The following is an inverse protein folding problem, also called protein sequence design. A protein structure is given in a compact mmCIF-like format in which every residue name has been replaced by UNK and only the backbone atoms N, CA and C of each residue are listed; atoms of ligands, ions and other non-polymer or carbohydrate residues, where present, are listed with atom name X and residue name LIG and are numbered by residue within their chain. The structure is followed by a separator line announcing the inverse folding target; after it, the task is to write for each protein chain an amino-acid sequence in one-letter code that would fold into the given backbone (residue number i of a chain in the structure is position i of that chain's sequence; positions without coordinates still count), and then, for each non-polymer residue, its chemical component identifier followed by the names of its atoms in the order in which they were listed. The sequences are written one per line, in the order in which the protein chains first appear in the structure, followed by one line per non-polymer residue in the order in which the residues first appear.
data_IF_470099423261
#
_entry.id   IF_470099423261
#
_cell.length_a   1.000
_cell.length_b   1.000
_cell.length_c   1.000
_cell.angle_alpha   90.00
_cell.angle_beta   90.00
_cell.angle_gamma   90.00
#
_symmetry.space_group_name_H-M   'P 1'
#
loop_
_entity.id
_entity.type
_entity.pdbx_description
1 polymer ?
#
# COMPACT_ATOMS: atom_id res chain seq x y z
N UNK A 1 -7.74 -3.30 27.30
CA UNK A 1 -7.99 -3.18 26.31
C UNK A 1 -6.96 -2.27 25.34
N UNK A 2 -6.48 -1.02 25.44
CA UNK A 2 -5.32 -0.66 24.02
C UNK A 2 -5.05 -1.61 23.50
N UNK A 3 -3.94 -2.87 24.13
CA UNK A 3 -3.14 -4.05 23.54
C UNK A 3 -3.88 -4.88 22.65
N UNK A 4 -5.39 -4.95 23.46
CA UNK A 4 -6.38 -5.80 22.47
C UNK A 4 -6.36 -5.23 20.96
N UNK A 5 -6.97 -4.53 20.81
CA UNK A 5 -7.63 -3.09 19.77
C UNK A 5 -6.20 -3.19 18.90
N UNK A 6 -4.78 -2.89 19.32
CA UNK A 6 -3.87 -2.99 19.14
C UNK A 6 -3.61 -4.00 18.07
N UNK A 7 -3.39 -4.73 18.92
CA UNK A 7 -3.50 -6.32 18.56
C UNK A 7 -3.89 -6.69 16.98
N UNK A 8 -5.30 -5.79 16.73
CA UNK A 8 -6.40 -6.34 15.91
C UNK A 8 -5.83 -5.16 15.06
N UNK A 9 -5.57 -3.70 15.33
CA UNK A 9 -4.96 -3.09 14.26
C UNK A 9 -3.97 -3.59 13.41
N UNK A 10 -3.03 -4.12 14.53
CA UNK A 10 -1.60 -4.38 13.74
C UNK A 10 -1.75 -5.75 12.81
N UNK A 11 -2.44 -6.73 13.54
CA UNK A 11 -2.91 -7.35 12.31
C UNK A 11 -3.58 -7.13 10.72
N UNK A 12 -4.34 -6.64 10.71
CA UNK A 12 -5.49 -6.00 9.69
C UNK A 12 -4.39 -5.55 8.77
N UNK A 13 -3.30 -4.03 9.40
CA UNK A 13 -2.06 -3.42 9.13
C UNK A 13 -1.23 -4.28 8.10
N UNK A 14 -0.69 -5.60 8.52
CA UNK A 14 0.14 -6.33 7.91
C UNK A 14 -0.35 -6.78 6.92
N UNK A 15 -1.68 -7.30 7.25
CA UNK A 15 -2.07 -7.63 5.84
C UNK A 15 -2.59 -6.93 4.35
N UNK A 16 -3.12 -5.94 4.86
CA UNK A 16 -3.46 -5.43 4.41
C UNK A 16 -2.38 -4.09 3.36
N UNK A 17 -1.33 -4.03 4.11
CA UNK A 17 -0.15 -3.59 3.54
C UNK A 17 0.48 -4.84 2.86
N UNK A 18 0.66 -5.67 2.87
CA UNK A 18 1.16 -6.72 1.16
C UNK A 18 0.26 -6.72 0.03
N UNK A 19 -1.34 -6.28 0.60
CA UNK A 19 -2.35 -6.39 -0.74
C UNK A 19 -2.23 -5.13 -0.99
N UNK A 20 -1.96 -3.98 -0.72
CA UNK A 20 -1.69 -2.80 -1.03
C UNK A 20 -0.44 -2.74 -2.37
N UNK A 21 0.72 -3.62 -2.09
CA UNK A 21 1.72 -3.96 -2.99
C UNK A 21 0.98 -4.37 -3.98
N UNK A 22 0.34 -5.60 -3.86
CA UNK A 22 -0.34 -6.19 -5.21
C UNK A 22 -1.24 -5.52 -6.29
N UNK A 23 -2.30 -3.89 -5.45
CA UNK A 23 -3.12 -3.51 -6.05
C UNK A 23 -2.16 -2.04 -6.60
N UNK A 24 -0.98 -1.53 -6.42
CA UNK A 24 -0.42 -1.00 -6.78
C UNK A 24 0.40 -1.44 -7.90
N UNK A 25 0.52 -2.83 -8.18
CA UNK A 25 1.53 -3.52 -9.01
C UNK A 25 0.10 -3.77 -10.00
N UNK A 26 -1.07 -3.71 -10.20
CA UNK A 26 -1.98 -4.07 -10.77
C UNK A 26 -2.32 -2.61 -11.72
N UNK A 27 -2.16 -1.45 -10.90
CA UNK A 27 -2.61 -0.04 -11.26
C UNK A 27 -1.63 0.12 -12.61
N UNK A 28 -0.13 -0.12 -11.76
CA UNK A 28 0.94 -0.10 -12.59
C UNK A 28 0.90 -0.60 -13.57
N UNK A 29 0.58 -1.94 -13.95
CA UNK A 29 0.30 -2.54 -15.36
C UNK A 29 -0.74 -1.80 -16.16
N UNK A 30 -2.03 -1.73 -15.85
CA UNK A 30 -2.82 -0.88 -16.19
C UNK A 30 -2.27 0.22 -16.62
N UNK A 31 -1.69 1.15 -16.02
CA UNK A 31 -1.64 2.63 -16.77
C UNK A 31 0.26 2.10 -17.52
N UNK A 32 0.25 1.68 -17.86
CA UNK A 32 1.68 0.83 -18.92
C UNK A 32 2.90 1.87 -18.07
N UNK A 33 2.81 1.49 -16.37
CA UNK A 33 3.96 2.05 -15.93
C UNK A 33 5.25 0.65 -15.83
N UNK A 34 6.69 1.73 -15.98
CA UNK A 34 7.94 1.38 -15.93
C UNK A 34 8.40 0.72 -15.18
N UNK A 35 8.65 -0.68 -14.96
CA UNK A 35 9.21 -1.76 -14.09
C UNK A 35 10.58 -1.61 -13.47
N UNK A 36 11.37 -0.20 -14.07
CA UNK A 36 12.78 0.14 -14.17
C UNK A 36 12.96 1.04 -12.74
N UNK A 37 12.05 1.50 -12.13
CA UNK A 37 11.84 1.87 -11.10
C UNK A 37 11.84 1.03 -9.89
N UNK A 38 11.42 -0.41 -10.08
CA UNK A 38 11.90 -1.28 -9.05
C UNK A 38 12.97 -2.11 -9.05
N UNK A 39 14.35 -1.74 -10.09
CA UNK A 39 15.54 -2.46 -10.42
C UNK A 39 16.37 -2.47 -8.82
N UNK A 40 17.19 -3.50 -9.19
CA UNK A 40 17.53 -3.91 -7.45
C UNK A 40 18.95 -3.25 -7.10
N UNK A 41 19.50 -2.48 -8.19
CA UNK A 41 20.54 -1.43 -7.82
C UNK A 41 19.90 -0.07 -7.66
N UNK A 42 18.70 0.35 -7.70
CA UNK A 42 18.41 1.63 -6.63
C UNK A 42 17.67 1.28 -5.36
N UNK A 43 17.58 0.33 -4.79
CA UNK A 43 17.17 -0.13 -3.49
C UNK A 43 18.31 -0.57 -2.99
N UNK A 44 19.37 -1.02 -3.04
CA UNK A 44 20.62 -1.33 -3.02
C UNK A 44 21.29 -0.22 -2.22
N UNK A 45 21.56 1.41 -3.05
CA UNK A 45 21.44 2.11 -2.63
C UNK A 45 21.42 2.82 -1.82
N UNK A 46 20.02 2.61 -1.11
CA UNK A 46 18.97 3.22 -0.27
C UNK A 46 18.71 2.03 0.78
N UNK A 47 19.56 1.19 1.43
CA UNK A 47 19.00 0.04 1.58
C UNK A 47 17.80 0.00 3.22
N UNK A 48 16.80 0.67 3.23
CA UNK A 48 16.03 0.00 3.99
C UNK A 48 14.76 -1.09 3.74
N UNK A 49 15.12 -2.03 4.73
CA UNK A 49 14.40 -3.41 4.44
C UNK A 49 13.15 -3.52 3.77
N UNK A 50 11.79 -3.12 4.54
CA UNK A 50 10.91 -2.37 3.80
C UNK A 50 10.83 -1.94 2.06
N UNK A 51 11.44 -0.93 1.91
CA UNK A 51 12.17 -0.65 0.90
C UNK A 51 12.15 -1.33 -0.74
N UNK A 52 13.52 -2.37 0.09
CA UNK A 52 13.91 -3.71 -0.74
C UNK A 52 12.89 -4.50 -1.17
N UNK A 53 12.31 -5.34 0.00
CA UNK A 53 11.21 -5.74 -0.08
C UNK A 53 9.67 -5.63 -0.83
N UNK A 54 9.47 -4.20 -0.62
CA UNK A 54 8.47 -3.33 -1.70
C UNK A 54 9.05 -3.98 -3.24
N UNK A 55 10.06 -3.66 -3.35
CA UNK A 55 10.67 -3.18 -4.52
C UNK A 55 10.58 -4.69 -5.34
N UNK A 56 11.26 -5.82 -4.64
CA UNK A 56 10.88 -7.48 -5.05
C UNK A 56 9.92 -8.05 -5.19
N UNK A 57 8.53 -7.49 -4.20
CA UNK A 57 7.30 -8.24 -4.54
C UNK A 57 6.56 -7.05 -5.79
N UNK A 58 7.13 -5.69 -6.22
CA UNK A 58 6.60 -5.45 -7.18
C UNK A 58 7.58 -6.25 -8.74
N UNK A 59 8.91 -6.16 -8.33
CA UNK A 59 9.94 -6.79 -9.78
C UNK A 59 8.61 -8.41 -10.33
N UNK A 60 8.31 -9.38 -9.01
CA UNK A 60 7.97 -10.48 -8.85
C UNK A 60 6.16 -10.41 -10.05
N UNK A 61 5.78 -9.28 -9.47
CA UNK A 61 4.10 -9.19 -9.91
C UNK A 61 4.25 -8.81 -10.87
N UNK A 62 5.08 -7.76 -11.74
CA UNK A 62 5.31 -6.81 -12.82
C UNK A 62 5.63 -7.98 -13.94
N UNK A 63 5.35 -7.38 -15.07
CA UNK A 63 6.25 -7.62 -16.84
C UNK A 63 7.24 -8.41 -16.45
N UNK A 64 8.15 -9.45 -16.77
CA UNK A 64 9.67 -9.99 -16.71
C UNK A 64 9.48 -10.97 -17.51
N UNK A 65 10.55 -11.21 -18.41
CA UNK A 65 10.41 -12.96 -18.86
C UNK A 65 10.00 -14.32 -18.09
N UNK A 66 9.73 -14.00 -17.04
CA UNK A 66 9.57 -15.24 -15.83
C UNK A 66 7.76 -14.80 -15.83
N UNK A 67 7.24 -14.06 -16.03
CA UNK A 67 5.83 -13.25 -15.68
C UNK A 67 5.70 -12.33 -16.91
N UNK A 68 5.15 -12.38 -18.19
CA UNK A 68 5.14 -11.69 -18.98
C UNK A 68 3.50 -11.26 -19.33
N UNK A 69 3.35 -9.92 -19.38
CA UNK A 69 2.54 -8.93 -19.57
C UNK A 69 2.53 -8.02 -20.70
N UNK A 70 1.60 -8.35 -21.41
CA UNK A 70 0.88 -7.80 -22.80
C UNK A 70 0.48 -6.61 -22.76
N UNK A 71 0.11 -6.34 -21.73
CA UNK A 71 0.02 -4.61 -21.41
C UNK A 71 1.12 -3.48 -21.15
N UNK A 72 2.03 -4.24 -20.34
CA UNK A 72 3.55 -3.33 -20.56
C UNK A 72 4.27 -3.97 -21.96
N UNK A 73 3.97 -4.96 -22.67
CA UNK A 73 4.24 -4.99 -24.06
C UNK A 73 3.80 -3.96 -25.15
N UNK A 74 3.02 -3.73 -24.95
CA UNK A 74 2.15 -3.12 -25.74
C UNK A 74 2.65 -1.23 -25.64
N UNK A 75 3.32 -1.22 -24.89
CA UNK A 75 3.97 0.11 -24.34
C UNK A 75 5.61 0.12 -24.07
N UNK A 76 6.47 -0.52 -25.04
CA UNK A 76 7.63 -0.97 -24.86
C UNK A 76 8.23 0.24 -25.56
N UNK A 77 7.59 0.72 -26.35
CA UNK A 77 8.29 1.93 -27.85
C UNK A 77 7.61 3.30 -26.99
N UNK A 78 7.19 3.01 -26.00
CA UNK A 78 6.39 4.63 -25.52
C UNK A 78 7.40 5.93 -25.60
N UNK A 79 6.67 7.06 -25.51
CA UNK A 79 7.85 8.13 -25.44
C UNK A 79 7.63 9.27 -24.30
N UNK A 80 7.19 7.75 -23.05
CA UNK A 80 6.76 8.45 -21.74
C UNK A 80 8.27 8.47 -21.17
N UNK A 81 9.03 9.36 -20.16
CA UNK A 81 10.35 9.29 -19.67
C UNK A 81 10.20 8.50 -18.78
N UNK A 82 9.49 9.27 -17.59
CA UNK A 82 9.53 9.07 -16.18
C UNK A 82 7.52 8.71 -15.93
N UNK A 83 7.44 7.72 -15.15
CA UNK A 83 6.52 7.56 -14.10
C UNK A 83 6.22 8.49 -13.18
N UNK A 84 4.93 9.46 -12.50
CA UNK A 84 4.88 10.01 -11.55
C UNK A 84 4.74 9.24 -10.53
N UNK A 85 5.30 9.78 -9.11
CA UNK A 85 5.44 9.65 -8.26
C UNK A 85 4.84 8.46 -7.28
N UNK A 86 3.58 8.23 -7.63
CA UNK A 86 2.31 7.44 -6.89
C UNK A 86 2.96 6.17 -7.82
N UNK A 87 3.56 5.84 -8.86
CA UNK A 87 3.85 4.83 -9.39
C UNK A 87 5.31 4.33 -9.25
N UNK A 88 6.13 5.35 -9.58
CA UNK A 88 7.04 5.33 -9.18
C UNK A 88 7.60 4.88 -7.62
N UNK A 89 7.81 5.83 -7.20
CA UNK A 89 8.16 5.68 -5.45
C UNK A 89 7.01 4.39 -4.70
N UNK A 90 6.62 3.92 -4.89
CA UNK A 90 5.66 2.58 -3.74
C UNK A 90 7.00 1.89 -3.35
N UNK A 91 7.92 1.39 -3.46
CA UNK A 91 8.99 0.79 -2.49
C UNK A 91 9.45 1.89 -1.43
N UNK A 92 9.73 2.82 -1.73
CA UNK A 92 10.00 4.19 -1.02
C UNK A 92 9.01 4.66 0.37
N UNK A 93 7.88 4.73 -0.41
CA UNK A 93 6.65 4.80 0.62
C UNK A 93 5.72 4.04 1.78
N UNK A 94 5.26 2.95 0.60
CA UNK A 94 5.26 1.51 0.93
C UNK A 94 6.48 1.10 2.44
N UNK A 95 7.57 0.98 1.58
CA UNK A 95 8.73 0.24 2.57
C UNK A 95 9.07 0.87 3.73
N UNK A 96 8.65 2.17 4.30
CA UNK A 96 8.71 2.80 6.02
C UNK A 96 7.36 2.21 6.57
N UNK A 97 6.12 2.20 5.77
CA UNK A 97 5.11 1.25 5.81
C UNK A 97 5.24 -0.17 6.96
N UNK A 98 5.64 -0.47 6.18
CA UNK A 98 5.83 -2.20 6.63
C UNK A 98 6.85 -2.08 7.27
N UNK A 99 8.30 -1.51 7.57
CA UNK A 99 8.78 -0.95 8.70
C UNK A 99 8.03 -0.59 10.16
N UNK A 100 7.47 0.50 9.75
CA UNK A 100 6.73 0.87 11.07
C UNK A 100 5.13 -0.09 11.70
N UNK A 101 5.31 -0.81 10.71
CA UNK A 101 3.93 -2.00 11.17
C UNK A 101 4.63 -2.83 12.02
N UNK A 102 6.00 -2.97 11.58
CA UNK A 102 6.68 -4.33 12.46
C UNK A 102 7.20 -3.85 13.70
N UNK A 103 7.32 -2.59 13.66
CA UNK A 103 7.69 -2.01 14.52
C UNK A 103 7.21 -1.79 15.95
N UNK A 104 5.56 -2.01 15.36
CA UNK A 104 4.50 -1.69 16.43
C UNK A 104 3.81 -2.96 16.96
N UNK A 105 4.54 -3.62 15.98
CA UNK A 105 4.21 -5.17 16.22
C UNK A 105 5.11 -5.63 17.30
N UNK A 106 6.15 -5.14 17.24
CA UNK A 106 7.10 -6.07 18.00
C UNK A 106 6.82 -5.31 19.73
N UNK A 107 6.20 -3.92 19.88
CA UNK A 107 5.98 -3.33 20.69
C UNK A 107 4.81 -4.37 21.36
N UNK A 108 3.48 -4.38 20.70
CA UNK A 108 1.83 -4.55 21.51
C UNK A 108 2.23 -6.24 21.25
N UNK A 109 3.46 -7.19 20.57
CA UNK A 109 3.60 -8.62 21.18
C UNK A 109 4.12 -8.43 22.37
N UNK A 110 5.09 -7.71 23.03
CA UNK A 110 5.71 -7.45 24.29
C UNK A 110 4.72 -7.70 24.89
N UNK A 111 3.74 -6.06 24.88
CA UNK A 111 3.21 -5.67 25.91
C UNK A 111 1.70 -6.99 26.33
N UNK A 112 1.60 -7.88 25.09
CA UNK A 112 0.48 -8.96 25.09
C UNK A 112 1.06 -10.10 26.04
N UNK A 113 2.21 -9.80 26.90
CA UNK A 113 3.32 -11.00 27.34
C UNK A 113 3.55 -10.61 28.73
N UNK A 114 2.76 -8.94 29.25
CA UNK A 114 3.53 -8.05 29.82
C UNK A 114 2.66 -8.72 31.09
N UNK A 115 2.86 -8.62 32.86
CA UNK A 115 2.45 -8.36 33.35
C UNK A 115 1.92 -7.15 34.15
N UNK A 116 0.69 -6.25 33.90
CA UNK A 116 0.64 -5.12 34.00
C UNK A 116 -0.07 -4.62 35.08
N UNK A 117 -0.54 -5.45 35.84
CA UNK A 117 -1.14 -5.71 37.47
C UNK A 117 -0.08 -4.59 38.13
N UNK A 118 -0.68 -4.26 38.96
CA UNK A 118 -0.31 -3.82 40.34
C UNK A 118 -1.05 -3.59 41.78
N UNK A 119 -0.24 -4.16 42.63
CA UNK A 119 1.50 -4.33 42.92
C UNK A 119 1.74 -5.61 42.27
N UNK A 120 2.95 -5.83 42.50
CA UNK A 120 3.35 -7.06 41.77
C UNK A 120 3.77 -8.44 42.95
N UNK A 121 3.62 -9.65 42.80
CA UNK A 121 4.30 -10.85 43.31
C UNK A 121 5.57 -11.30 42.94
N UNK A 122 6.50 -11.36 43.43
CA UNK A 122 7.82 -11.91 43.66
C UNK A 122 7.96 -13.13 44.32
N UNK A 123 7.32 -14.22 44.15
CA UNK A 123 6.77 -15.32 44.84
C UNK A 123 8.81 -15.92 45.40
N UNK A 124 9.03 -15.97 44.37
CA UNK A 124 10.62 -16.84 44.61
C UNK A 124 11.65 -15.90 45.67
N UNK A 125 10.90 -14.59 45.80
CA UNK A 125 11.68 -13.26 46.29
C UNK A 125 10.77 -13.16 47.67
N UNK A 126 10.22 -13.97 47.56
CA UNK A 126 9.21 -13.35 48.82
C UNK A 126 8.59 -11.82 49.11
N UNK A 127 8.65 -11.13 47.55
CA UNK A 127 8.38 -10.00 47.62
C UNK A 127 7.00 -9.06 47.10
N UNK A 128 6.43 -8.40 47.61
CA UNK A 128 5.65 -7.35 46.77
C UNK A 128 6.22 -6.27 46.19
N UNK A 129 5.79 -5.63 45.45
CA UNK A 129 5.78 -5.20 45.17
C UNK A 129 5.48 -3.73 43.93
N UNK A 130 4.62 -2.45 44.92
CA UNK A 130 4.24 -1.46 43.77
C UNK A 130 5.39 -1.11 42.83
N UNK A 131 4.46 -0.75 41.63
CA UNK A 131 5.07 -0.21 40.35
C UNK A 131 4.46 0.10 39.42
N UNK A 132 5.13 1.12 38.40
CA UNK A 132 4.02 1.50 37.29
C UNK A 132 3.38 0.35 36.03
N UNK A 133 3.36 -0.68 35.84
CA UNK A 133 3.33 -1.38 34.65
C UNK A 133 2.18 -1.41 33.73
N UNK A 134 1.20 -1.22 34.58
CA UNK A 134 -0.36 -0.27 34.02
C UNK A 134 -0.28 0.86 33.77
N UNK A 135 0.85 1.68 33.45
CA UNK A 135 1.05 3.01 32.68
C UNK A 135 1.47 2.46 30.80
N UNK A 136 -0.10 2.20 29.94
CA UNK A 136 -0.44 1.97 28.85
C UNK A 136 0.79 2.89 27.92
N UNK A 137 1.76 3.66 28.15
CA UNK A 137 2.61 4.22 27.23
C UNK A 137 2.79 3.85 25.79
N UNK A 138 3.65 2.79 26.18
CA UNK A 138 3.99 2.07 25.09
C UNK A 138 2.98 1.63 24.10
N UNK A 139 2.06 0.79 24.04
CA UNK A 139 0.77 0.77 23.20
C UNK A 139 0.21 1.78 23.00
N UNK A 140 -0.08 2.87 23.52
CA UNK A 140 -0.17 4.05 23.07
C UNK A 140 0.22 4.93 21.90
N UNK A 141 1.78 4.95 22.02
CA UNK A 141 2.96 5.61 21.52
C UNK A 141 2.63 4.88 20.14
N UNK A 142 2.86 3.32 20.10
CA UNK A 142 2.54 2.01 19.30
C UNK A 142 1.68 2.43 18.02
N UNK A 143 0.39 2.69 18.94
CA UNK A 143 -1.02 2.73 17.67
C UNK A 143 -1.00 4.50 17.40
N UNK A 144 -0.45 5.34 17.52
CA UNK A 144 -0.44 6.46 16.96
C UNK A 144 0.80 6.28 16.02
N UNK A 145 1.80 6.08 16.37
CA UNK A 145 2.89 5.17 15.31
C UNK A 145 1.98 4.59 13.31
N UNK A 146 1.37 3.64 14.23
CA UNK A 146 0.50 3.02 13.34
C UNK A 146 -0.26 3.43 12.15
N UNK A 147 -1.01 4.52 13.17
CA UNK A 147 -2.16 5.62 12.29
C UNK A 147 -1.32 5.78 11.00
N UNK A 148 -0.21 7.06 11.50
CA UNK A 148 0.86 7.79 10.61
C UNK A 148 0.98 7.15 9.52
N UNK A 149 1.87 5.99 9.91
CA UNK A 149 2.21 5.08 8.85
C UNK A 149 0.89 4.24 7.91
N UNK A 150 -0.01 3.57 8.18
CA UNK A 150 -1.17 3.18 7.82
C UNK A 150 -1.53 3.91 6.92
N UNK A 151 -1.93 5.51 7.63
CA UNK A 151 -2.90 6.64 6.02
C UNK A 151 -2.20 6.75 4.90
N UNK A 152 -0.74 6.25 4.86
CA UNK A 152 0.32 6.68 3.29
C UNK A 152 0.28 5.73 2.64
N UNK A 153 -0.52 4.28 2.54
CA UNK A 153 -1.06 3.59 2.09
C UNK A 153 -2.42 4.24 1.14
N UNK A 154 -3.09 4.79 1.92
CA UNK A 154 -4.59 5.31 1.50
C UNK A 154 -4.45 6.47 0.42
N UNK A 155 -3.23 7.46 1.23
CA UNK A 155 -2.93 8.55 0.19
C UNK A 155 -2.52 8.15 -1.12
N UNK A 156 -1.41 7.16 -1.02
CA UNK A 156 -1.09 6.34 -2.31
C UNK A 156 -1.69 6.01 -3.08
N UNK A 157 -2.77 5.12 -2.58
CA UNK A 157 -3.73 4.46 -3.07
C UNK A 157 -4.57 5.72 -3.99
N UNK A 158 -5.10 6.33 -3.21
CA UNK A 158 -6.22 7.29 -3.72
C UNK A 158 -5.75 8.09 -4.80
N UNK A 159 -4.27 8.65 -4.91
CA UNK A 159 -3.69 9.42 -6.18
C UNK A 159 -3.86 8.55 -7.08
N UNK A 160 -3.42 6.16 -6.78
CA UNK A 160 -3.12 6.34 -8.57
C UNK A 160 -4.69 6.08 -8.73
N UNK A 161 -5.85 6.07 -8.31
CA UNK A 161 -7.44 6.18 -8.26
C UNK A 161 -7.34 7.47 -8.98
N UNK A 162 -7.20 8.81 -8.99
CA UNK A 162 -7.22 9.37 -9.55
C UNK A 162 -6.43 9.34 -10.85
N UNK A 163 -4.89 8.87 -11.04
CA UNK A 163 -4.46 8.69 -12.33
C UNK A 163 -5.07 7.77 -13.27
N UNK A 164 -5.97 6.81 -12.80
CA UNK A 164 -7.02 5.61 -13.28
C UNK A 164 -8.39 6.34 -14.11
N UNK A 165 -8.74 7.14 -13.07
CA UNK A 165 -10.14 7.66 -13.56
C UNK A 165 -9.91 9.32 -14.24
N UNK A 166 -8.81 9.52 -14.28
CA UNK A 166 -7.92 10.37 -15.45
C UNK A 166 -7.75 10.50 -16.31
N UNK A 167 -8.57 10.69 -17.79
CA UNK A 167 -8.07 10.86 -19.36
C UNK A 167 -6.73 11.24 -19.14
N UNK A 168 -6.52 11.98 -19.17
CA UNK A 168 -5.00 12.90 -19.74
C UNK A 168 -4.01 12.16 -18.81
N UNK A 169 -4.32 11.62 -17.46
CA UNK A 169 -3.15 10.58 -16.62
C UNK A 169 -2.97 9.28 -17.76
N UNK A 170 -4.35 8.64 -17.74
CA UNK A 170 -4.29 7.27 -17.51
C UNK A 170 -4.35 6.77 -19.25
N UNK A 171 -4.68 8.11 -20.50
CA UNK A 171 -5.15 7.42 -21.38
C UNK A 171 -6.22 6.53 -21.52
N UNK A 172 -7.30 6.03 -20.26
CA UNK A 172 -8.38 5.41 -20.66
C UNK A 172 -9.68 6.59 -20.59
N UNK A 173 -10.58 6.05 -21.05
CA UNK A 173 -12.02 6.95 -21.01
C UNK A 173 -12.18 7.68 -19.39
N UNK A 174 -12.92 9.08 -19.34
CA UNK A 174 -12.51 9.92 -18.27
C UNK A 174 -13.76 8.23 -17.46
N UNK A 175 -13.23 8.92 -16.03
CA UNK A 175 -13.96 7.92 -15.05
C UNK A 175 -14.81 6.46 -15.42
N UNK A 176 -13.83 5.73 -16.13
CA UNK A 176 -13.39 4.72 -16.57
C UNK A 176 -14.89 4.51 -17.12
N UNK A 177 -15.55 5.07 -17.96
CA UNK A 177 -16.93 4.36 -18.76
C UNK A 177 -16.75 5.04 -20.29
N UNK A 178 -17.59 3.91 -20.74
CA UNK A 178 -17.53 3.84 -21.91
C UNK A 178 -17.96 5.67 -22.71
N UNK A 179 -19.45 5.72 -22.19
CA UNK A 179 -20.36 6.51 -22.69
C UNK A 179 -20.71 7.77 -21.56
N UNK A 180 -19.33 8.46 -21.42
CA UNK A 180 -19.35 9.46 -20.77
C UNK A 180 -20.11 11.14 -21.19
N UNK A 181 -20.63 11.40 -19.80
CA UNK A 181 -21.49 12.64 -19.85
C UNK A 181 -23.41 12.34 -19.98
N UNK A 182 -23.53 10.87 -20.05
CA UNK A 182 -24.61 10.24 -19.77
C UNK A 182 -24.06 9.42 -18.45
N UNK A 183 -23.33 8.77 -18.17
CA UNK A 183 -22.99 8.00 -17.02
C UNK A 183 -21.18 8.78 -16.49
N UNK A 184 -20.86 8.65 -15.48
CA UNK A 184 -20.57 8.87 -14.52
C UNK A 184 -19.62 8.14 -14.04
N UNK A 185 -19.68 6.36 -14.33
CA UNK A 185 -18.72 5.60 -13.75
C UNK A 185 -18.10 5.59 -12.42
N UNK A 186 -17.02 5.87 -12.25
CA UNK A 186 -16.15 5.94 -11.31
C UNK A 186 -15.94 7.16 -10.25
N UNK A 187 -16.49 8.18 -11.09
CA UNK A 187 -16.78 10.01 -10.68
C UNK A 187 -16.46 9.66 -8.97
N UNK A 188 -17.65 8.60 -8.41
CA UNK A 188 -18.43 8.83 -6.81
C UNK A 188 -17.41 7.78 -6.32
N UNK A 189 -16.50 7.30 -6.95
CA UNK A 189 -15.99 6.22 -6.39
C UNK A 189 -14.81 6.77 -5.54
N UNK A 190 -13.68 7.59 -6.99
CA UNK A 190 -12.81 8.41 -5.96
C UNK A 190 -13.28 9.86 -5.12
N UNK A 191 -14.33 9.78 -5.14
CA UNK A 191 -15.12 11.29 -3.96
C UNK A 191 -14.95 10.52 -2.52
N UNK A 192 -15.51 9.60 -2.76
CA UNK A 192 -15.46 8.36 -1.15
C UNK A 192 -14.20 8.03 -1.38
N UNK A 193 -13.24 7.73 -1.86
CA UNK A 193 -11.89 7.73 -1.17
C UNK A 193 -11.09 8.62 -0.78
N UNK A 194 -11.24 9.92 -1.65
CA UNK A 194 -10.74 11.41 -1.08
C UNK A 194 -11.05 11.40 0.14
N UNK A 195 -12.40 11.63 0.31
CA UNK A 195 -12.86 11.83 1.62
C UNK A 195 -12.64 10.94 2.99
N UNK A 196 -12.33 9.65 2.71
CA UNK A 196 -11.87 8.51 3.85
C UNK A 196 -10.45 9.11 3.87
N UNK A 197 -9.65 9.38 3.26
CA UNK A 197 -7.98 10.40 3.10
C UNK A 197 -7.95 11.22 3.94
N UNK A 198 -9.16 12.25 3.45
CA UNK A 198 -8.79 13.31 4.30
C UNK A 198 -9.47 12.83 5.90
N UNK A 199 -10.50 12.29 6.47
CA UNK A 199 -10.65 12.17 7.72
C UNK A 199 -9.23 11.67 8.23
N UNK A 200 -8.31 10.40 7.34
CA UNK A 200 -7.69 9.88 8.02
C UNK A 200 -6.42 10.90 8.70
N UNK A 201 -6.23 12.02 8.06
CA UNK A 201 -5.35 13.38 8.19
C UNK A 201 -5.51 13.86 9.92
N UNK A 202 -6.98 13.83 10.60
CA UNK A 202 -7.27 14.41 11.57
C UNK A 202 -7.07 13.03 12.55
N UNK A 203 -7.41 11.81 12.12
CA UNK A 203 -7.12 10.58 12.62
C UNK A 203 -5.51 10.81 13.04
N UNK A 204 -4.64 11.21 12.18
CA UNK A 204 -3.00 10.77 12.59
C UNK A 204 -2.93 11.87 13.86
N UNK A 205 -3.29 12.73 14.24
CA UNK A 205 -3.01 13.38 15.45
C UNK A 205 -3.36 12.50 16.65
N UNK A 206 -1.63 12.64 17.53
CA UNK A 206 -1.47 11.69 18.33
C UNK A 206 -2.53 11.72 19.64
N UNK A 207 -2.73 10.70 19.90
CA UNK A 207 -3.40 10.87 20.93
C UNK A 207 -2.99 10.92 22.48
N UNK A 208 -1.73 10.08 22.09
CA UNK A 208 -0.77 9.72 23.25
C UNK A 208 -0.01 11.06 23.54
N UNK A 209 -0.22 11.85 22.72
CA UNK A 209 0.58 13.09 23.06
C UNK A 209 0.19 14.03 24.17
N UNK A 210 -1.47 13.71 24.85
CA UNK A 210 -1.92 15.13 25.80
C UNK A 210 -1.73 13.55 27.18
N UNK A 211 -2.35 14.09 27.88
CA UNK A 211 -2.20 13.52 29.55
C UNK A 211 -2.86 14.89 30.34
N UNK A 212 -4.06 14.42 30.71
CA UNK A 212 -4.68 15.53 32.09
C UNK A 212 -4.94 14.34 33.07
N UNK A 213 -4.61 15.00 34.59
CA UNK A 213 -4.51 14.45 35.83
C UNK A 213 -5.55 13.95 36.05
N UNK A 214 -5.96 12.77 36.82
CA UNK A 214 -6.95 12.48 37.68
C UNK A 214 -6.86 11.85 38.97
N UNK A 215 -7.92 11.61 39.80
CA UNK A 215 -7.16 11.44 40.93
C UNK A 215 -7.03 11.94 42.05
N UNK A 216 -7.09 13.63 41.91
CA UNK A 216 -6.12 14.59 42.92
C UNK A 216 -4.50 14.49 43.08
N UNK A 217 -4.64 14.53 41.48
CA UNK A 217 -3.31 14.05 41.09
C UNK A 217 -2.20 12.84 41.90
N UNK A 218 -2.66 12.21 42.14
CA UNK A 218 -2.35 10.37 42.20
C UNK A 218 -1.59 9.48 41.21
N UNK A 219 -2.36 10.13 40.15
CA UNK A 219 -2.70 9.88 38.24
C UNK A 219 -2.35 11.13 37.78
N UNK A 220 -0.98 11.89 38.12
CA UNK A 220 -0.28 12.38 37.52
C UNK A 220 -0.15 12.79 35.91
N UNK A 221 0.38 11.61 35.45
CA UNK A 221 0.47 11.63 34.24
C UNK A 221 -0.63 10.22 33.24
N UNK A 222 -1.23 10.26 32.62
CA UNK A 222 -1.55 9.00 31.73
C UNK A 222 -1.20 8.74 30.24
N UNK A 223 -1.87 7.95 29.13
CA UNK A 223 -1.22 7.53 28.65
C UNK A 223 -2.07 8.15 27.00
N UNK A 224 -3.42 7.96 27.45
CA UNK A 224 -4.57 8.64 26.45
C UNK A 224 -4.71 6.98 25.31
N UNK A 225 -4.07 6.06 25.62
CA UNK A 225 -3.93 4.85 24.78
C UNK A 225 -5.18 4.26 24.58
N UNK A 226 -6.26 4.61 25.12
CA UNK A 226 -7.64 4.04 24.55
C UNK A 226 -8.25 5.06 23.38
N UNK A 227 -8.02 6.16 22.99
CA UNK A 227 -8.31 6.72 21.73
C UNK A 227 -7.51 6.53 20.49
N UNK A 228 -6.08 6.37 21.04
CA UNK A 228 -4.51 6.01 20.18
C UNK A 228 -5.35 4.72 19.59
N UNK A 229 -5.60 3.18 19.91
CA UNK A 229 -5.61 1.70 19.71
C UNK A 229 -7.12 1.97 18.61
N UNK A 230 -8.41 2.77 19.20
CA UNK A 230 -9.02 2.90 18.73
C UNK A 230 -9.03 3.39 16.92
N UNK A 231 -8.99 4.64 17.17
CA UNK A 231 -8.52 5.99 15.76
C UNK A 231 -7.55 4.65 14.83
N UNK A 232 -6.83 4.34 15.38
CA UNK A 232 -5.46 3.45 14.61
C UNK A 232 -6.22 2.51 13.88
N UNK A 233 -7.33 1.53 14.37
CA UNK A 233 -7.97 0.42 13.69
C UNK A 233 -9.18 0.86 12.53
N UNK A 234 -9.38 2.66 13.09
CA UNK A 234 -10.60 3.27 12.37
C UNK A 234 -9.63 4.05 11.02
N UNK A 235 -8.28 4.12 10.72
CA UNK A 235 -7.87 4.17 9.63
C UNK A 235 -6.96 3.44 9.06
N UNK A 236 -7.55 1.60 9.94
CA UNK A 236 -6.44 0.80 8.61
C UNK A 236 -8.30 0.36 7.87
N UNK A 237 -9.44 0.67 8.38
CA UNK A 237 -10.63 0.65 7.86
C UNK A 237 -10.82 1.38 6.77
N UNK A 238 -10.51 2.75 6.86
CA UNK A 238 -10.46 3.57 5.81
C UNK A 238 -9.47 3.07 4.76
N UNK A 239 -8.42 2.81 5.31
CA UNK A 239 -7.42 2.06 4.27
C UNK A 239 -7.31 1.42 3.38
N UNK A 240 -8.25 -0.17 3.66
CA UNK A 240 -9.03 -1.42 3.19
C UNK A 240 -9.78 -0.58 2.28
N UNK A 241 -10.80 0.17 2.79
CA UNK A 241 -11.70 0.80 1.76
C UNK A 241 -11.69 1.45 0.29
N UNK A 242 -10.33 2.12 0.86
CA UNK A 242 -9.22 3.11 -0.25
C UNK A 242 -9.29 1.99 -1.57
N UNK A 243 -8.43 1.09 -0.83
CA UNK A 243 -7.53 0.27 -1.76
C UNK A 243 -8.53 -0.63 -2.27
N UNK A 244 -9.75 -1.11 -2.01
CA UNK A 244 -10.78 -1.95 -2.83
C UNK A 244 -10.86 -1.07 -3.57
N UNK A 245 -11.80 0.47 -3.53
CA UNK A 245 -11.46 1.54 -4.45
C UNK A 245 -10.99 1.53 -5.89
N UNK A 246 -9.30 1.94 -5.05
CA UNK A 246 -8.92 1.23 -6.24
C UNK A 246 -8.54 0.33 -7.25
N UNK A 247 -8.40 -1.02 -6.69
CA UNK A 247 -8.59 -2.33 -6.95
C UNK A 247 -9.69 -2.30 -7.93
N UNK A 248 -10.46 -1.79 -7.79
CA UNK A 248 -11.50 -2.25 -8.76
C UNK A 248 -12.16 -1.30 -10.18
N UNK A 249 -11.08 -0.26 -9.76
CA UNK A 249 -11.14 1.18 -10.54
C UNK A 249 -9.60 0.10 -11.91
N UNK A 250 -8.78 -0.14 -11.13
CA UNK A 250 -7.49 -1.17 -11.87
C UNK A 250 -8.50 -2.12 -12.55
N UNK A 251 -9.34 -2.74 -12.01
CA UNK A 251 -9.97 -4.11 -12.95
C UNK A 251 -10.63 -3.75 -13.98
N UNK A 252 -11.45 -2.24 -13.63
CA UNK A 252 -12.44 -2.05 -14.84
C UNK A 252 -11.13 -1.03 -16.29
N UNK A 253 -9.92 -0.50 -15.67
CA UNK A 253 -8.96 0.21 -16.50
C UNK A 253 -8.68 -1.30 -17.61
N UNK A 254 -8.49 -2.40 -17.21
CA UNK A 254 -7.79 -3.83 -17.66
C UNK A 254 -9.24 -4.13 -19.03
N UNK A 255 -10.38 -3.07 -19.00
CA UNK A 255 -12.12 -3.80 -19.69
C UNK A 255 -11.25 -3.14 -20.51
N UNK A 256 -10.97 -1.65 -20.84
CA UNK A 256 -10.55 -0.69 -21.33
C UNK A 256 -9.55 -1.38 -22.65
N UNK A 257 -8.70 -2.16 -21.97
CA UNK A 257 -7.30 -2.87 -22.37
C UNK A 257 -7.39 -3.89 -23.20
N UNK A 258 -8.53 -4.51 -23.23
CA UNK A 258 -9.19 -5.77 -23.88
C UNK A 258 -8.36 -5.89 -25.63
N UNK A 259 -7.83 -6.77 -26.27
CA UNK A 259 -7.77 -7.92 -25.60
C UNK A 259 -6.59 -8.69 -25.05
N UNK A 260 -5.39 -7.21 -24.91
CA UNK A 260 -4.34 -7.27 -24.11
C UNK A 260 -4.15 -8.08 -22.66
N UNK A 261 -4.09 -8.82 -22.53
CA UNK A 261 -3.85 -10.05 -20.62
C UNK A 261 -2.63 -8.87 -19.71
N UNK A 262 -2.87 -8.83 -18.39
CA UNK A 262 -1.60 -8.89 -17.30
C UNK A 262 -0.65 -9.65 -17.34
N UNK A 263 0.20 -9.68 -16.32
CA UNK A 263 0.66 -10.83 -15.62
C UNK A 263 -0.24 -11.81 -15.60
N UNK A 264 0.28 -13.01 -15.07
CA UNK A 264 -0.57 -14.13 -14.70
C UNK A 264 -1.19 -14.35 -14.11
N UNK A 265 -0.15 -13.87 -12.81
CA UNK A 265 -0.50 -13.27 -11.06
C UNK A 265 -1.54 -12.34 -10.81
N UNK A 266 -1.74 -11.00 -11.58
CA UNK A 266 -2.09 -10.06 -11.76
C UNK A 266 -3.67 -10.04 -12.41
N UNK A 267 -3.65 -11.36 -13.20
CA UNK A 267 -4.99 -11.62 -13.71
C UNK A 267 -5.66 -12.24 -12.99
N UNK A 268 -5.20 -13.19 -11.98
CA UNK A 268 -5.85 -14.08 -11.07
C UNK A 268 -6.42 -12.63 -10.55
N UNK A 269 -5.50 -12.21 -9.62
CA UNK A 269 -6.37 -10.94 -9.00
C UNK A 269 -7.67 -10.19 -9.55
N UNK A 270 -7.53 -9.76 -10.85
CA UNK A 270 -8.28 -9.43 -11.94
C UNK A 270 -9.79 -10.41 -12.15
N UNK A 271 -9.56 -11.78 -11.90
CA UNK A 271 -10.33 -12.69 -12.30
C UNK A 271 -10.95 -13.10 -10.60
N UNK A 272 -10.82 -12.98 -9.95
CA UNK A 272 -11.11 -12.95 -8.58
C UNK A 272 -11.79 -11.74 -8.06
N UNK A 273 -11.72 -10.17 -8.66
CA UNK A 273 -12.55 -9.43 -8.31
C UNK A 273 -13.48 -9.60 -9.04
N UNK A 274 -13.76 -9.96 -10.74
CA UNK A 274 -14.99 -10.05 -11.28
C UNK A 274 -16.05 -11.24 -10.74
N UNK A 275 -15.57 -12.15 -10.03
CA UNK A 275 -16.29 -12.88 -9.20
C UNK A 275 -17.68 -12.37 -8.03
N UNK A 276 -17.06 -10.42 -8.00
CA UNK A 276 -17.99 -9.96 -6.89
C UNK A 276 -18.34 -8.63 -7.50
N UNK A 277 -17.56 -8.17 -8.31
CA UNK A 277 -17.62 -6.76 -9.31
C UNK A 277 -17.43 -6.85 -10.86
N UNK A 278 -18.58 -7.35 -11.46
CA UNK A 278 -18.67 -6.94 -12.80
C UNK A 278 -18.21 -6.14 -13.58
N UNK A 279 -18.18 -5.93 -14.94
CA UNK A 279 -17.16 -4.92 -15.65
C UNK A 279 -18.21 -3.87 -15.43
N UNK A 280 -18.17 -2.68 -15.83
CA UNK A 280 -19.04 -1.14 -15.68
C UNK A 280 -19.59 -1.12 -16.59
N UNK A 281 -20.60 -1.31 -17.54
CA UNK A 281 -20.96 -0.98 -18.58
C UNK A 281 -21.73 -0.01 -19.01
N UNK A 282 -22.61 0.40 -17.96
CA UNK A 282 -23.43 1.48 -17.30
C UNK A 282 -23.32 1.58 -16.00
N UNK A 283 -23.99 2.98 -15.60
CA UNK A 283 -24.29 3.52 -14.13
C UNK A 283 -25.00 2.47 -13.30
N UNK A 284 -24.67 2.16 -12.49
CA UNK A 284 -25.74 1.28 -11.20
C UNK A 284 -25.09 1.55 -9.56
N UNK A 285 -25.62 1.13 -8.69
CA UNK A 285 -25.64 1.33 -7.34
C UNK A 285 -24.35 0.27 -7.02
N UNK A 286 -23.32 0.77 -7.26
CA UNK A 286 -22.10 0.37 -7.03
C UNK A 286 -21.75 -0.48 -5.03
N UNK A 287 -22.57 0.51 -4.34
CA UNK A 287 -22.16 0.22 -2.81
C UNK A 287 -22.21 -1.43 -2.50
N UNK A 288 -23.08 -2.23 -3.12
CA UNK A 288 -23.14 -3.75 -2.32
C UNK A 288 -22.03 -4.39 -2.98
N UNK A 289 -21.17 -4.11 -4.49
CA UNK A 289 -19.88 -4.80 -4.53
C UNK A 289 -18.81 -4.15 -4.05
N UNK A 290 -19.09 -3.20 -3.62
CA UNK A 290 -17.88 -2.24 -3.50
C UNK A 290 -17.33 -2.73 -1.50
N UNK A 291 -18.91 -2.96 -1.18
CA UNK A 291 -18.86 -3.64 0.16
C UNK A 291 -18.14 -5.02 0.12
N UNK A 292 -18.35 -5.56 -0.87
CA UNK A 292 -17.58 -7.42 -1.17
C UNK A 292 -16.16 -7.30 -1.28
N UNK A 293 -16.07 -6.42 -2.52
CA UNK A 293 -14.42 -6.00 -2.52
C UNK A 293 -14.15 -5.81 -1.40
N UNK A 294 -14.74 -4.97 -0.63
CA UNK A 294 -13.58 -4.64 0.98
C UNK A 294 -13.77 -6.16 1.81
N UNK A 295 -14.66 -6.40 1.28
CA UNK A 295 -14.55 -8.46 2.48
C UNK A 295 -13.31 -8.88 1.96
N UNK A 296 -13.18 -8.95 0.39
CA UNK A 296 -11.76 -9.78 0.15
C UNK A 296 -10.29 -9.28 0.44
N UNK A 297 -10.58 -8.02 0.56
CA UNK A 297 -9.79 -7.45 1.25
C UNK A 297 -9.32 -7.86 2.51
N UNK A 298 -10.55 -7.42 3.48
CA UNK A 298 -9.99 -7.92 4.69
C UNK A 298 -10.09 -9.56 4.92
N UNK A 299 -10.70 -10.13 4.31
CA UNK A 299 -10.42 -11.77 4.19
C UNK A 299 -8.93 -12.30 3.92
N UNK A 300 -7.66 -10.95 3.69
CA UNK A 300 -6.63 -11.26 2.67
C UNK A 300 -6.77 -12.33 1.27
N UNK A 301 -7.75 -12.72 0.73
CA UNK A 301 -7.80 -13.27 -0.79
C UNK A 301 -6.96 -12.48 -1.82
N UNK A 302 -6.23 -11.30 -2.00
CA UNK A 302 -6.21 -10.65 -2.81
C UNK A 302 -4.40 -11.22 -2.67
N UNK A 303 -3.97 -11.12 -1.60
CA UNK A 303 -2.60 -11.80 -1.04
C UNK A 303 -2.60 -13.21 -1.36
N UNK A 304 -3.64 -13.99 -0.92
CA UNK A 304 -3.36 -15.54 -1.11
C UNK A 304 -3.47 -15.55 -2.63
N UNK A 305 -4.29 -15.09 -3.20
CA UNK A 305 -4.64 -15.34 -4.72
C UNK A 305 -2.65 -15.03 -5.49
N UNK A 306 -1.61 -14.53 -4.87
CA UNK A 306 0.08 -14.37 -5.52
C UNK A 306 0.28 -14.79 -4.65
N UNK A 307 -0.06 -15.51 -3.18
CA UNK A 307 1.51 -15.55 -2.28
C UNK A 307 2.22 -16.75 -2.50
N UNK A 308 1.66 -17.90 -3.28
CA UNK A 308 2.22 -19.04 -3.84
C UNK A 308 3.56 -18.52 -5.18
N UNK A 309 3.21 -17.35 -6.11
CA UNK A 309 3.87 -17.43 -6.62
C UNK A 309 5.03 -16.55 -6.29
N UNK A 310 4.81 -15.19 -5.29
CA UNK A 310 5.53 -14.28 -4.69
C UNK A 310 6.59 -15.25 -3.75
N UNK A 311 6.25 -16.22 -3.44
CA UNK A 311 7.11 -17.16 -2.10
C UNK A 311 8.21 -17.86 -3.41
N UNK A 312 7.63 -18.67 -4.08
CA UNK A 312 8.45 -19.12 -5.47
C UNK A 312 9.76 -17.87 -6.01
N UNK A 313 9.16 -16.97 -6.29
CA UNK A 313 10.01 -16.07 -6.73
C UNK A 313 11.07 -15.29 -5.53
N UNK A 314 10.60 -15.40 -4.25
CA UNK A 314 11.51 -15.06 -3.05
C UNK A 314 12.72 -16.30 -3.07
N UNK A 315 12.61 -17.62 -3.41
CA UNK A 315 13.24 -18.79 -3.38
C UNK A 315 14.26 -18.49 -4.65
N UNK A 316 13.65 -18.32 -5.76
CA UNK A 316 14.31 -18.05 -6.87
C UNK A 316 15.52 -17.11 -7.15
N UNK A 317 14.86 -15.97 -6.60
CA UNK A 317 16.21 -14.78 -6.38
C UNK A 317 17.15 -14.80 -5.39
N UNK A 318 17.04 -15.83 -4.39
CA UNK A 318 17.85 -16.15 -3.13
C UNK A 318 18.71 -17.01 -4.10
N UNK A 319 18.16 -18.31 -4.69
CA UNK A 319 19.16 -18.74 -5.48
C UNK A 319 20.41 -18.14 -6.88
N UNK A 320 19.19 -17.40 -7.18
CA UNK A 320 20.13 -16.77 -8.33
C UNK A 320 19.47 -14.94 -8.07
N UNK A 321 20.90 -14.61 -7.83
CA UNK A 321 20.86 -13.04 -7.52
C UNK A 321 20.28 -12.04 -8.67
N UNK A 322 18.88 -11.35 -8.68
CA UNK A 322 18.94 -10.56 -10.19
C UNK A 322 17.95 -11.04 -10.62
N UNK A 323 17.37 -12.37 -10.75
CA UNK A 323 16.96 -13.13 -11.76
C UNK A 323 15.42 -12.24 -12.24
N UNK A 324 14.91 -11.44 -11.35
CA UNK A 324 13.98 -10.80 -11.56
C UNK A 324 14.13 -9.56 -12.01
N UNK A 325 15.60 -9.72 -12.61
CA UNK A 325 16.07 -7.85 -12.95
C UNK A 325 15.27 -7.71 -14.36
N UNK A 326 14.77 -7.04 -14.99
CA UNK A 326 14.67 -6.80 -16.29
C UNK A 326 16.11 -5.65 -17.16
N UNK A 327 16.71 -6.23 -17.77
CA UNK A 327 17.87 -5.13 -18.47
C UNK A 327 17.11 -4.87 -20.02
N UNK A 328 16.02 -4.34 -19.79
CA UNK A 328 15.01 -3.40 -21.07
C UNK A 328 15.77 -2.14 -21.07
N UNK A 329 15.85 -1.54 -22.02
CA UNK A 329 16.42 -0.34 -22.67
C UNK A 329 14.87 0.36 -22.50
N UNK A 330 15.02 1.84 -21.53
CA UNK A 330 13.91 2.55 -21.75
C UNK A 330 14.13 3.95 -21.33
N UNK A 331 13.46 5.03 -22.10
CA UNK A 331 14.11 6.04 -22.18
C UNK A 331 14.15 6.73 -20.79
N UNK A 332 14.07 5.78 -19.87
CA UNK A 332 14.18 5.95 -18.11
C UNK A 332 15.92 5.46 -17.81
N UNK A 333 16.65 4.61 -18.94
CA UNK A 333 17.04 3.95 -18.27
C UNK A 333 17.80 3.34 -19.49
N UNK A 334 19.27 4.21 -19.97
CA UNK A 334 19.94 3.37 -20.64
C UNK A 334 21.14 2.61 -20.40
N UNK A 335 21.54 1.85 -21.44
CA UNK A 335 22.88 0.73 -21.18
C UNK A 335 24.10 1.86 -21.63
N UNK A 336 24.86 1.37 -21.02
CA UNK A 336 25.89 2.41 -21.23
C UNK A 336 26.70 2.21 -22.91
N UNK A 337 26.50 0.65 -23.24
CA UNK A 337 26.98 0.16 -23.78
C UNK A 337 26.16 -0.23 -25.63
N UNK A 338 24.50 0.46 -25.20
CA UNK A 338 24.08 0.64 -26.68
C UNK A 338 24.40 1.83 -27.56
N UNK A 339 25.47 1.30 -28.87
CA UNK A 339 25.81 2.61 -29.60
C UNK A 339 24.59 3.83 -29.45
N UNK A 340 25.15 5.07 -29.34
CA UNK A 340 24.67 6.06 -29.59
C UNK A 340 24.64 6.35 -30.87
N UNK A 341 23.64 6.11 -31.58
CA UNK A 341 22.82 6.76 -32.26
C UNK A 341 22.21 8.19 -31.87
N UNK A 342 22.18 8.99 -32.74
CA UNK A 342 22.13 10.72 -31.93
C UNK A 342 20.65 11.11 -31.69
N UNK A 343 20.46 10.22 -30.80
CA UNK A 343 18.91 10.67 -29.99
C UNK A 343 18.92 10.34 -28.32
N UNK A 344 20.04 9.80 -28.11
CA UNK A 344 19.99 9.52 -26.42
C UNK A 344 20.24 10.24 -25.46
N UNK A 345 19.94 11.81 -25.51
CA UNK A 345 20.25 12.38 -24.63
C UNK A 345 19.41 11.92 -23.32
N UNK A 346 20.02 11.25 -22.68
CA UNK A 346 19.10 11.11 -21.23
C UNK A 346 18.94 12.78 -20.30
N UNK A 347 17.70 13.12 -20.54
CA UNK A 347 17.23 13.71 -19.86
C UNK A 347 17.74 14.18 -18.83
N UNK A 348 19.04 14.56 -17.91
CA UNK A 348 18.60 15.09 -16.81
C UNK A 348 17.53 16.20 -16.08
N UNK A 349 16.74 15.53 -15.67
CA UNK A 349 15.81 16.80 -15.33
C UNK A 349 16.10 18.14 -14.32
N UNK A 350 16.71 19.19 -15.16
CA UNK A 350 16.57 20.41 -14.39
C UNK A 350 15.36 20.60 -13.65
N UNK A 351 15.86 20.45 -11.97
CA UNK A 351 14.68 20.59 -11.30
C UNK A 351 14.37 22.30 -11.22
N UNK A 352 14.83 23.01 -12.21
CA UNK A 352 13.96 24.68 -12.11
C UNK A 352 13.06 25.20 -13.06
N UNK A 353 12.38 23.47 -13.31
CA UNK A 353 11.00 23.78 -14.30
C UNK A 353 9.63 23.85 -13.83
N UNK A 354 9.99 23.56 -11.84
CA UNK A 354 8.73 22.69 -11.02
C UNK A 354 8.87 23.94 -10.09
N UNK A 355 9.60 25.01 -9.88
CA UNK A 355 9.70 26.04 -8.56
C UNK A 355 8.51 27.53 -8.95
N UNK A 356 8.02 27.13 -8.62
CA UNK A 356 6.84 28.87 -9.15
C UNK A 356 5.32 28.12 -7.66
#
# INVERSE_FOLDING_TARGET
MVSSLGALAVYRAEKIAKQADVIAALTLDVLKGTTRAYDTKIHRVRPHQGQNDVARRLRALLHSDLNPSEIAESHRNCGKVQDAYTLRCVPQVHGVVHETIEFCKGIITKELNSATDNPLIFADQEEIISGGNFHGEYPAKAMDFLAIAVQELAQMSERRLERLVNHELSGLPTFLTKFGGLNSGFMTVQLCAASLVSENKVLCHPSSADSIPTSCNQEDHVSMGGFAARKALKVVEHVEAVLAMELIAACQGMEFLKPLKSTTTLQKVYDLVRTVFKPLEEDRYMHPEIQAVIHLVRENKIWDAVSPFLDRMADLESDFPDVLRQNTTSPTAALLNSSCGESCTAQAISFDKYAH
#
